data_IF_273895448862
#
_entry.id   IF_273895448862
#
_cell.length_a   1.000
_cell.length_b   1.000
_cell.length_c   1.000
_cell.angle_alpha   90.00
_cell.angle_beta   90.00
_cell.angle_gamma   90.00
#
_symmetry.space_group_name_H-M   'P 1'
#
loop_
_entity.id
_entity.type
_entity.pdbx_description
1 polymer ?
#
# COMPACT_ATOMS: atom_id res chain seq x y z
N UNK A 1 14.96 -1.24 6.57
CA UNK A 1 14.19 -2.51 6.58
C UNK A 1 13.84 -2.12 4.72
N UNK A 2 13.36 -2.97 4.51
CA UNK A 2 13.23 -3.43 2.73
C UNK A 2 11.87 -2.82 2.16
N UNK A 3 11.72 -3.21 0.88
CA UNK A 3 10.59 -2.18 0.27
C UNK A 3 9.49 -3.75 0.42
N UNK A 4 8.13 -3.25 0.57
CA UNK A 4 7.88 -4.30 0.40
C UNK A 4 7.48 -5.42 1.94
N UNK A 5 8.55 -5.24 3.13
CA UNK A 5 8.73 -5.79 3.74
C UNK A 5 7.42 -6.16 5.00
N UNK A 6 6.88 -5.39 5.02
CA UNK A 6 5.69 -5.56 6.15
C UNK A 6 4.57 -6.56 5.79
N UNK A 7 5.09 -7.71 6.64
CA UNK A 7 4.63 -8.84 6.55
C UNK A 7 3.21 -9.11 6.88
N UNK A 8 2.12 -8.00 7.01
CA UNK A 8 0.94 -8.05 8.27
C UNK A 8 0.02 -8.91 6.99
N UNK A 9 -0.42 -8.55 5.86
CA UNK A 9 -1.19 -8.56 4.76
C UNK A 9 -0.93 -8.81 2.79
N UNK A 10 -1.10 -9.46 2.93
CA UNK A 10 -0.31 -10.01 0.94
C UNK A 10 -1.99 -9.91 0.19
N UNK A 11 -1.73 -9.67 -1.01
CA UNK A 11 -2.95 -9.23 -2.26
C UNK A 11 -3.55 -10.35 -1.79
N UNK A 12 -3.72 -11.71 -1.66
CA UNK A 12 -4.83 -12.64 -1.55
C UNK A 12 -4.97 -12.37 -0.38
N UNK A 13 -4.93 -12.14 0.74
CA UNK A 13 -5.33 -11.73 2.34
C UNK A 13 -6.34 -10.60 1.96
N UNK A 14 -6.11 -9.45 1.06
CA UNK A 14 -7.56 -8.54 0.66
C UNK A 14 -8.35 -9.16 -0.20
N UNK A 15 -8.10 -9.96 -1.13
CA UNK A 15 -9.27 -10.31 -1.91
C UNK A 15 -10.06 -11.55 -1.37
N UNK A 16 -9.61 -12.54 0.16
CA UNK A 16 -10.30 -12.76 1.09
C UNK A 16 -10.97 -12.14 1.87
N UNK A 17 -10.73 -10.57 2.60
CA UNK A 17 -11.10 -10.29 3.06
C UNK A 17 -12.63 -9.11 2.22
N UNK A 18 -12.27 -8.75 1.42
CA UNK A 18 -13.25 -8.14 0.26
C UNK A 18 -14.62 -9.19 -0.11
N UNK A 19 -13.91 -10.52 -0.28
CA UNK A 19 -14.90 -11.82 -0.99
C UNK A 19 -15.69 -11.71 0.86
N UNK A 20 -15.15 -11.72 1.79
CA UNK A 20 -16.15 -11.88 3.05
C UNK A 20 -17.24 -10.70 3.35
N UNK A 21 -16.63 -9.27 3.42
CA UNK A 21 -17.19 -8.32 3.31
C UNK A 21 -18.38 -8.37 2.41
N UNK A 22 -18.01 -8.95 1.38
CA UNK A 22 -19.38 -8.99 -0.11
C UNK A 22 -20.58 -9.57 0.61
N UNK A 23 -20.19 -10.85 1.24
CA UNK A 23 -21.08 -11.43 1.66
C UNK A 23 -22.28 -10.88 2.45
N UNK A 24 -21.82 -10.00 3.18
CA UNK A 24 -22.78 -9.10 4.38
C UNK A 24 -23.41 -7.78 3.74
N UNK A 25 -22.66 -7.30 2.56
CA UNK A 25 -22.46 -6.10 2.45
C UNK A 25 -23.17 -6.47 0.96
N UNK A 26 -23.99 -5.43 0.01
CA UNK A 26 -24.53 -5.06 -1.18
C UNK A 26 -23.56 -4.32 -2.11
N UNK A 27 -22.49 -3.10 -1.17
CA UNK A 27 -22.01 -2.41 -2.18
C UNK A 27 -20.59 -2.44 -1.34
N UNK A 28 -19.47 -1.68 -1.63
CA UNK A 28 -18.19 -1.53 -1.40
C UNK A 28 -17.71 -0.26 -1.40
N UNK A 29 -18.90 0.57 -2.05
CA UNK A 29 -18.37 1.96 -2.76
C UNK A 29 -18.38 2.86 -1.53
N UNK A 30 -18.81 2.43 -0.43
CA UNK A 30 -18.66 3.57 0.89
C UNK A 30 -17.25 3.24 1.67
N UNK A 31 -16.34 2.09 1.36
CA UNK A 31 -15.05 2.05 1.71
C UNK A 31 -14.21 2.56 0.90
N UNK A 32 -13.12 3.33 1.84
CA UNK A 32 -11.66 3.49 0.86
C UNK A 32 -11.33 2.02 1.12
N UNK A 33 -9.89 1.77 0.04
CA UNK A 33 -9.25 0.14 0.26
C UNK A 33 -7.31 0.98 0.82
N UNK A 34 -7.15 0.71 1.66
CA UNK A 34 -6.04 1.72 1.97
C UNK A 34 -4.82 0.55 2.37
N UNK A 35 -3.68 0.82 1.66
CA UNK A 35 -2.31 0.12 2.01
C UNK A 35 -1.14 1.08 2.49
N UNK A 36 -1.08 0.72 3.36
CA UNK A 36 0.73 0.56 4.04
C UNK A 36 1.69 0.44 3.70
N UNK A 37 2.78 1.01 3.06
CA UNK A 37 3.90 0.73 2.01
C UNK A 37 5.01 1.33 2.58
N UNK A 38 6.21 0.90 2.25
CA UNK A 38 7.01 0.83 2.35
C UNK A 38 8.03 1.09 1.36
N UNK A 39 8.34 2.16 0.62
CA UNK A 39 9.39 2.74 -0.45
C UNK A 39 10.49 2.98 -0.22
N UNK A 40 11.81 2.25 -1.06
CA UNK A 40 12.99 3.06 -0.85
C UNK A 40 13.75 4.07 -1.85
N UNK A 41 12.91 4.08 -2.68
CA UNK A 41 12.83 4.86 -3.91
C UNK A 41 13.90 5.44 -4.89
N UNK A 42 13.48 3.41 -5.23
CA UNK A 42 13.68 2.44 -5.92
C UNK A 42 13.06 1.68 -6.73
N UNK A 43 12.79 2.26 -8.11
CA UNK A 43 11.65 1.49 -8.87
C UNK A 43 11.58 0.31 -8.92
N UNK A 44 12.34 -0.50 -9.04
CA UNK A 44 12.35 -2.00 -9.65
C UNK A 44 12.17 -2.31 -8.07
N UNK A 45 12.63 -2.37 -6.64
CA UNK A 45 12.42 -2.59 -5.91
C UNK A 45 10.78 -1.75 -5.14
N UNK A 46 10.55 -0.68 -5.51
CA UNK A 46 9.23 0.01 -4.95
C UNK A 46 8.12 -0.65 -6.09
N UNK A 47 7.58 -1.65 -6.82
CA UNK A 47 7.06 -2.27 -8.18
C UNK A 47 6.28 -2.85 -7.37
N UNK A 48 6.57 -3.96 -6.30
CA UNK A 48 5.40 -4.26 -5.45
C UNK A 48 4.10 -3.82 -5.33
N UNK A 49 4.84 -2.37 -4.76
CA UNK A 49 2.70 -1.79 -4.84
C UNK A 49 1.79 -2.00 -5.97
N UNK A 50 2.12 -2.88 -7.01
CA UNK A 50 1.48 -2.28 -8.35
C UNK A 50 0.50 -3.65 -7.79
N UNK A 51 1.19 -4.85 -7.11
CA UNK A 51 0.26 -5.92 -7.02
C UNK A 51 -1.07 -5.57 -6.03
N UNK A 52 -1.24 -4.76 -5.46
CA UNK A 52 -2.34 -4.09 -5.11
C UNK A 52 -3.03 -2.99 -5.75
N UNK A 53 -2.92 -2.62 -6.62
CA UNK A 53 -3.92 -2.02 -7.78
C UNK A 53 -4.96 -2.54 -8.52
N UNK A 54 -5.05 -3.39 -8.99
CA UNK A 54 -6.25 -4.57 -9.64
C UNK A 54 -6.90 -4.84 -8.09
N UNK A 55 -6.36 -5.10 -6.55
CA UNK A 55 -7.47 -5.36 -5.40
C UNK A 55 -8.61 -4.18 -5.50
N UNK A 56 -8.09 -3.16 -5.87
CA UNK A 56 -8.50 -1.69 -5.42
C UNK A 56 -8.31 -0.76 -4.63
N UNK A 57 -7.13 -0.97 -4.22
CA UNK A 57 -6.70 -0.35 -3.79
C UNK A 57 -6.75 1.21 -3.61
N UNK A 58 -7.14 2.41 -3.36
CA UNK A 58 -7.37 3.59 -3.65
C UNK A 58 -6.39 4.45 -3.18
N UNK A 59 -5.52 4.46 -1.65
CA UNK A 59 -5.00 5.04 -1.11
C UNK A 59 -3.60 4.18 -0.37
N UNK A 60 -2.85 4.88 -0.65
CA UNK A 60 -1.19 4.26 -0.08
C UNK A 60 -0.91 5.26 0.70
N UNK A 61 -1.16 4.69 1.97
CA UNK A 61 0.27 5.14 2.95
C UNK A 61 1.49 5.00 3.54
N UNK A 62 2.32 6.27 3.27
CA UNK A 62 3.52 5.49 3.07
C UNK A 62 3.91 5.69 4.70
N UNK A 63 5.37 4.82 5.70
CA UNK A 63 5.58 4.35 6.58
C UNK A 63 6.62 5.50 7.31
N UNK A 64 6.40 5.91 8.10
CA UNK A 64 7.17 6.69 8.77
C UNK A 64 7.74 6.85 9.94
N UNK A 65 9.39 6.24 9.60
CA UNK A 65 9.75 6.00 11.30
C UNK A 65 11.57 7.37 10.97
N UNK A 66 11.87 7.30 12.24
CA UNK A 66 12.61 8.28 12.25
C UNK A 66 14.35 7.47 12.24
N UNK A 67 14.21 6.39 12.37
CA UNK A 67 15.62 5.58 11.52
C UNK A 67 15.27 4.95 10.69
N UNK A 68 14.20 5.56 9.62
CA UNK A 68 14.13 4.59 8.21
C UNK A 68 14.90 5.91 7.46
N UNK A 69 14.31 6.80 7.61
CA UNK A 69 14.58 8.40 6.74
C UNK A 69 14.34 9.64 7.71
N UNK A 70 14.48 10.85 6.96
CA UNK A 70 13.74 12.17 7.35
C UNK A 70 12.58 12.33 6.85
N UNK A 71 12.37 13.30 7.26
CA UNK A 71 10.82 14.08 7.09
C UNK A 71 10.87 14.87 5.38
N UNK A 72 11.83 15.08 5.41
CA UNK A 72 12.48 16.00 3.97
C UNK A 72 12.42 14.18 3.01
N UNK A 73 12.38 13.43 3.28
CA UNK A 73 13.00 12.23 2.47
C UNK A 73 11.47 11.33 2.33
N UNK A 74 11.38 11.51 3.22
CA UNK A 74 9.89 10.62 2.66
C UNK A 74 8.48 12.16 2.15
N UNK A 75 8.88 13.12 2.42
CA UNK A 75 7.74 14.15 2.09
C UNK A 75 7.99 13.73 0.12
N UNK A 76 9.65 13.50 -0.37
CA UNK A 76 9.89 13.52 -1.66
C UNK A 76 9.75 11.84 -2.35
N UNK A 77 9.41 11.13 -1.08
CA UNK A 77 8.87 9.72 -1.94
C UNK A 77 7.41 9.99 -2.07
N UNK A 78 6.50 10.63 -1.30
CA UNK A 78 5.32 11.28 -0.82
C UNK A 78 4.63 11.48 -2.34
N UNK A 79 5.68 12.97 -2.76
CA UNK A 79 5.76 13.82 -3.91
C UNK A 79 5.59 12.77 -5.40
N UNK A 80 6.68 12.07 -5.29
CA UNK A 80 6.82 10.93 -5.90
C UNK A 80 5.91 9.87 -6.96
N UNK A 81 4.73 9.81 -5.38
CA UNK A 81 3.56 9.20 -6.09
C UNK A 81 4.36 7.40 -6.10
N UNK A 82 3.57 6.45 -6.58
CA UNK A 82 3.59 5.29 -6.82
C UNK A 82 4.36 4.92 -7.90
N UNK A 83 5.67 3.71 -8.31
CA UNK A 83 6.12 3.67 -9.75
C UNK A 83 5.29 3.55 -10.38
N UNK A 84 5.60 3.59 -11.96
CA UNK A 84 5.24 3.82 -13.19
C UNK A 84 5.58 2.54 -13.52
#
# INVERSE_FOLDING_TARGET
>A
MKAGSDPSIYPQDYQEILSYIRKYRKSLDSFDLVKSIVTVGNKEEDAYIHDFMPIGVNWLLEAFWSNRCSLKEIQKRIDRGPPE
#
